data_IF_838114400237
#
_entry.id   IF_838114400237
#
_cell.length_a   1.000
_cell.length_b   1.000
_cell.length_c   1.000
_cell.angle_alpha   90.00
_cell.angle_beta   90.00
_cell.angle_gamma   90.00
#
_symmetry.space_group_name_H-M   'P 1'
#
loop_
_entity.id
_entity.type
_entity.pdbx_description
1 polymer ?
#
# COMPACT_ATOMS: atom_id res chain seq x y z
N UNK A 1 17.28 -28.24 -13.94
CA UNK A 1 15.94 -27.95 -15.04
C UNK A 1 16.39 -26.29 -15.48
N UNK A 2 15.82 -26.64 -16.69
CA UNK A 2 15.46 -25.69 -17.26
C UNK A 2 14.23 -24.81 -17.20
N UNK A 3 13.48 -23.15 -16.73
CA UNK A 3 12.51 -22.55 -16.67
C UNK A 3 12.34 -21.38 -17.63
N UNK A 4 11.35 -21.21 -18.13
CA UNK A 4 11.01 -20.21 -19.18
C UNK A 4 9.85 -19.19 -18.49
N UNK A 5 10.88 -17.94 -17.92
CA UNK A 5 10.26 -16.50 -17.63
C UNK A 5 9.90 -16.06 -18.87
N UNK A 6 8.58 -15.59 -18.55
CA UNK A 6 7.88 -14.49 -19.18
C UNK A 6 8.20 -13.32 -18.85
N UNK A 7 9.14 -12.38 -19.25
CA UNK A 7 9.11 -11.11 -18.68
C UNK A 7 8.56 -9.65 -19.50
N UNK A 8 8.47 -9.02 -18.82
CA UNK A 8 7.68 -7.52 -20.02
C UNK A 8 8.93 -7.29 -20.70
N UNK A 9 8.89 -6.08 -21.67
CA UNK A 9 10.11 -6.15 -22.18
C UNK A 9 10.54 -4.81 -21.93
N UNK A 10 10.26 -3.93 -20.87
CA UNK A 10 10.90 -3.06 -19.86
C UNK A 10 12.04 -3.27 -19.07
N UNK A 11 11.37 -4.75 -18.22
CA UNK A 11 12.59 -5.46 -17.88
C UNK A 11 13.64 -6.13 -18.31
N UNK A 12 13.45 -6.67 -19.41
CA UNK A 12 14.29 -6.69 -20.42
C UNK A 12 15.41 -5.66 -20.69
N UNK A 13 14.98 -4.65 -20.99
CA UNK A 13 15.82 -3.33 -21.18
C UNK A 13 16.84 -3.65 -20.41
N UNK A 14 16.30 -3.12 -18.80
CA UNK A 14 16.89 -3.05 -17.59
C UNK A 14 17.99 -3.82 -17.53
N UNK A 15 17.79 -5.18 -17.55
CA UNK A 15 18.62 -6.49 -18.00
C UNK A 15 20.21 -6.27 -18.97
N UNK A 16 19.68 -5.80 -19.95
CA UNK A 16 20.33 -5.41 -21.47
C UNK A 16 21.45 -4.61 -20.83
N UNK A 17 20.59 -3.58 -20.28
CA UNK A 17 21.32 -2.69 -19.65
C UNK A 17 22.54 -2.52 -18.21
N UNK A 18 22.64 -3.23 -17.47
CA UNK A 18 22.73 -4.28 -16.44
C UNK A 18 23.78 -5.15 -17.01
N UNK A 19 24.15 -6.07 -17.85
CA UNK A 19 24.81 -6.85 -18.58
C UNK A 19 25.65 -6.07 -19.51
N UNK A 20 25.21 -4.57 -20.10
CA UNK A 20 26.20 -4.10 -20.67
C UNK A 20 27.00 -3.37 -19.37
N UNK A 21 26.43 -2.61 -18.27
CA UNK A 21 27.12 -1.67 -17.24
C UNK A 21 28.16 -3.00 -16.66
N UNK A 22 27.61 -4.42 -16.38
CA UNK A 22 29.16 -5.54 -16.51
C UNK A 22 30.20 -5.35 -17.18
N UNK A 23 30.05 -5.80 -18.58
CA UNK A 23 30.87 -5.81 -19.62
C UNK A 23 32.05 -4.69 -19.72
N UNK A 24 31.27 -3.84 -19.17
CA UNK A 24 32.31 -2.51 -19.44
C UNK A 24 33.28 -2.24 -17.87
N UNK A 25 32.63 -3.29 -16.83
CA UNK A 25 34.06 -3.92 -16.04
C UNK A 25 34.62 -5.36 -16.27
N UNK A 26 34.53 -5.17 -17.18
CA UNK A 26 35.47 -6.39 -18.34
C UNK A 26 34.41 -7.84 -17.11
N UNK A 27 33.56 -8.09 -16.85
CA UNK A 27 32.74 -8.97 -16.61
C UNK A 27 31.77 -9.37 -17.38
N UNK A 28 32.19 -10.63 -18.77
CA UNK A 28 31.34 -11.31 -19.59
C UNK A 28 30.53 -12.35 -18.97
N UNK A 29 29.40 -12.04 -18.81
CA UNK A 29 28.47 -12.83 -18.23
C UNK A 29 26.72 -12.74 -19.12
N UNK A 30 26.62 -13.91 -19.11
CA UNK A 30 24.95 -14.08 -20.02
C UNK A 30 23.95 -13.63 -19.31
N UNK A 31 22.47 -13.33 -19.86
CA UNK A 31 22.01 -12.96 -19.23
C UNK A 31 20.93 -13.76 -18.23
N UNK A 32 21.12 -15.59 -18.78
CA UNK A 32 20.49 -16.30 -17.65
C UNK A 32 21.26 -16.14 -16.76
N UNK A 33 22.89 -16.24 -16.40
CA UNK A 33 23.26 -16.03 -14.72
C UNK A 33 23.38 -14.83 -14.46
N UNK A 34 22.47 -13.68 -14.81
CA UNK A 34 22.64 -12.55 -14.21
C UNK A 34 21.27 -12.61 -13.39
N UNK A 35 19.99 -13.32 -14.05
CA UNK A 35 18.95 -13.69 -13.18
C UNK A 35 19.23 -14.61 -12.41
N UNK A 36 19.96 -16.19 -12.49
CA UNK A 36 20.16 -16.57 -11.42
C UNK A 36 21.22 -16.09 -10.42
N UNK A 37 21.91 -15.27 -10.70
CA UNK A 37 22.53 -14.60 -9.04
C UNK A 37 21.20 -12.99 -8.65
N UNK A 38 20.68 -12.25 -9.53
CA UNK A 38 19.28 -11.91 -9.10
C UNK A 38 18.54 -12.08 -7.95
N UNK A 39 18.22 -13.54 -8.77
CA UNK A 39 17.07 -14.62 -7.75
C UNK A 39 18.00 -15.05 -6.24
N UNK A 40 19.63 -15.53 -6.35
CA UNK A 40 20.22 -15.68 -4.97
C UNK A 40 20.19 -14.12 -4.18
N UNK A 41 20.53 -12.83 -4.80
CA UNK A 41 20.33 -12.13 -3.69
C UNK A 41 18.99 -11.37 -3.45
N UNK A 42 18.21 -11.92 -4.39
CA UNK A 42 16.41 -11.54 -3.44
C UNK A 42 15.99 -12.71 -2.81
N UNK A 43 16.67 -13.58 -2.76
CA UNK A 43 16.92 -14.61 -1.75
C UNK A 43 17.79 -14.28 -0.62
N UNK A 44 18.40 -13.81 -0.59
CA UNK A 44 19.27 -13.56 1.10
C UNK A 44 18.76 -11.73 1.17
N UNK A 45 18.17 -11.45 1.34
CA UNK A 45 17.54 -10.04 1.18
C UNK A 45 15.71 -9.95 1.39
N UNK A 46 15.21 -11.04 1.90
CA UNK A 46 14.14 -11.51 1.59
C UNK A 46 13.30 -10.60 2.23
N UNK A 47 13.50 -9.60 3.23
CA UNK A 47 13.34 -8.78 3.86
C UNK A 47 13.00 -7.53 3.07
N UNK A 48 13.65 -6.85 2.30
CA UNK A 48 14.48 -5.95 0.92
C UNK A 48 12.96 -6.06 0.33
N UNK A 49 12.95 -7.39 -0.49
CA UNK A 49 11.88 -7.69 -1.58
C UNK A 49 10.55 -7.69 -0.79
N UNK A 50 10.53 -8.21 0.09
CA UNK A 50 8.96 -7.90 1.06
C UNK A 50 8.64 -6.81 0.90
N UNK A 51 9.31 -5.00 1.70
CA UNK A 51 9.37 -4.04 1.79
C UNK A 51 8.92 -3.34 0.22
N UNK A 52 9.27 -4.21 -0.99
CA UNK A 52 9.31 -3.44 -2.36
C UNK A 52 8.00 -4.17 -2.77
N UNK A 53 7.31 -5.20 -2.11
CA UNK A 53 5.77 -5.60 -2.89
C UNK A 53 4.93 -4.90 -1.74
N UNK A 54 5.53 -4.95 -0.20
CA UNK A 54 4.72 -4.31 0.46
C UNK A 54 3.97 -2.62 0.52
N UNK A 55 5.04 -1.40 -0.70
CA UNK A 55 4.89 -0.55 -0.69
C UNK A 55 3.94 -0.68 -1.67
N UNK A 56 3.77 -1.24 -2.81
CA UNK A 56 2.98 -1.36 -3.58
C UNK A 56 1.41 -1.64 -3.24
N UNK A 57 1.46 -2.52 -1.85
CA UNK A 57 0.23 -2.74 -1.25
C UNK A 57 -0.69 -1.41 -0.55
N UNK A 58 0.48 -0.52 0.17
CA UNK A 58 0.15 0.34 1.03
C UNK A 58 -0.73 1.78 0.80
N UNK A 59 -1.02 1.76 -0.68
CA UNK A 59 -1.91 3.05 -0.86
C UNK A 59 -3.60 2.43 -0.37
N UNK A 60 -3.51 2.55 0.90
CA UNK A 60 -5.04 2.68 1.69
C UNK A 60 -4.98 4.03 1.05
N UNK A 61 -5.90 4.76 0.48
CA UNK A 61 -6.64 6.17 0.37
C UNK A 61 -6.39 6.99 1.32
N UNK A 62 -6.04 8.09 1.33
CA UNK A 62 -5.41 8.88 2.94
C UNK A 62 -7.23 9.52 3.28
N UNK A 63 -8.50 9.20 2.00
CA UNK A 63 -9.83 9.63 2.86
C UNK A 63 -10.21 8.71 3.51
N UNK A 64 -10.20 7.44 3.20
CA UNK A 64 -10.79 6.33 3.89
C UNK A 64 -10.14 6.16 5.24
N UNK A 65 -8.70 6.87 5.14
CA UNK A 65 -9.22 7.04 6.88
C UNK A 65 -8.97 7.56 7.82
N UNK A 66 -9.62 8.70 7.41
CA UNK A 66 -10.64 9.95 7.78
C UNK A 66 -11.97 9.99 7.90
N UNK A 67 -12.62 8.16 7.25
CA UNK A 67 -13.94 8.47 8.12
C UNK A 67 -13.54 7.63 9.20
N UNK A 68 -12.81 6.73 9.12
CA UNK A 68 -12.46 5.82 10.35
C UNK A 68 -12.04 6.64 11.37
N UNK A 69 -11.36 7.33 11.36
CA UNK A 69 -10.60 9.05 12.56
C UNK A 69 -11.06 10.08 12.24
N UNK A 70 -11.61 10.64 12.00
CA UNK A 70 -12.57 12.46 11.39
C UNK A 70 -11.13 12.97 12.14
N UNK A 71 -10.93 14.19 11.84
CA UNK A 71 -10.30 15.47 12.44
C UNK A 71 -11.24 16.08 13.26
N UNK A 72 -11.04 16.01 14.64
CA UNK A 72 -11.72 16.60 15.29
C UNK A 72 -11.63 18.25 15.03
N UNK A 73 -12.09 19.16 14.50
CA UNK A 73 -12.04 20.44 14.56
C UNK A 73 -12.61 21.18 15.67
N UNK A 74 -13.19 20.70 17.03
CA UNK A 74 -13.55 20.97 18.07
C UNK A 74 -14.27 21.90 18.15
N UNK A 75 -15.30 21.47 17.17
CA UNK A 75 -17.14 22.31 16.90
C UNK A 75 -17.45 20.98 16.90
N UNK A 76 -19.11 21.52 17.95
CA UNK A 76 -20.13 20.41 17.92
C UNK A 76 -20.81 20.58 16.85
N UNK A 77 -21.01 19.35 16.14
CA UNK A 77 -21.55 19.12 14.58
C UNK A 77 -23.09 17.98 14.96
N UNK A 78 -23.76 18.30 14.24
CA UNK A 78 -24.90 17.49 14.20
C UNK A 78 -24.44 15.96 13.20
N UNK A 79 -23.31 15.96 13.15
CA UNK A 79 -23.07 14.59 11.72
C UNK A 79 -23.82 13.11 12.20
N UNK A 80 -23.48 13.16 13.55
CA UNK A 80 -24.31 11.82 13.79
C UNK A 80 -25.89 11.84 13.82
N UNK A 81 -26.24 13.24 13.53
CA UNK A 81 -28.01 13.23 13.98
C UNK A 81 -28.52 13.50 12.32
N UNK A 82 -27.64 13.49 10.99
CA UNK A 82 -28.07 13.75 9.86
C UNK A 82 -29.10 12.90 9.33
N UNK A 83 -28.95 11.64 9.64
CA UNK A 83 -30.03 10.87 9.24
C UNK A 83 -31.95 11.02 9.78
N UNK A 84 -31.88 11.16 11.60
CA UNK A 84 -32.81 12.29 12.03
C UNK A 84 -33.64 13.02 11.39
N UNK A 85 -32.33 13.98 10.78
CA UNK A 85 -33.02 15.76 10.22
C UNK A 85 -33.28 15.70 8.79
N UNK A 86 -33.11 14.54 7.81
CA UNK A 86 -33.20 14.25 6.22
C UNK A 86 -34.43 13.59 6.31
N UNK A 87 -34.15 12.30 7.07
CA UNK A 87 -34.88 11.31 6.87
C UNK A 87 -36.26 10.74 7.84
N UNK A 88 -36.09 11.85 9.03
CA UNK A 88 -37.43 12.03 9.76
C UNK A 88 -37.43 10.36 10.34
N UNK A 89 -36.54 10.56 11.92
CA UNK A 89 -36.55 9.12 12.09
C UNK A 89 -37.39 8.31 13.17
N UNK A 90 -38.29 8.18 12.73
CA UNK A 90 -39.24 6.81 13.65
C UNK A 90 -38.92 5.32 13.44
N UNK A 91 -37.63 4.98 13.15
CA UNK A 91 -37.89 3.40 12.91
C UNK A 91 -36.50 2.82 14.19
N UNK A 92 -36.53 2.23 14.79
CA UNK A 92 -35.81 1.49 15.66
C UNK A 92 -35.15 0.19 15.32
N UNK A 93 -33.75 0.96 14.42
CA UNK A 93 -32.68 0.02 13.75
C UNK A 93 -31.11 0.48 15.29
N UNK A 94 -30.77 -0.74 15.40
CA UNK A 94 -29.86 -0.74 16.71
C UNK A 94 -28.38 0.29 16.06
N UNK A 95 -28.20 1.40 16.36
CA UNK A 95 -26.77 2.54 15.78
C UNK A 95 -26.17 1.86 17.34
N UNK A 96 -25.41 1.01 17.20
CA UNK A 96 -23.66 0.84 17.96
C UNK A 96 -22.90 2.13 17.11
N UNK A 97 -23.72 3.33 17.57
CA UNK A 97 -22.28 4.68 17.49
C UNK A 97 -21.81 4.36 18.92
N UNK A 98 -20.31 4.02 18.47
CA UNK A 98 -19.26 3.91 19.65
C UNK A 98 -19.26 5.11 20.02
N UNK A 99 -19.40 6.00 20.75
CA UNK A 99 -19.09 7.76 21.22
C UNK A 99 -18.09 8.53 20.13
N UNK A 100 -18.57 8.90 19.28
CA UNK A 100 -17.75 9.95 18.10
C UNK A 100 -18.13 11.07 19.68
N UNK A 101 -17.13 11.95 19.85
CA UNK A 101 -16.87 12.86 20.68
C UNK A 101 -18.00 13.34 21.55
N UNK A 102 -18.53 12.66 22.72
CA UNK A 102 -18.82 13.30 23.73
C UNK A 102 -17.90 14.17 24.35
N UNK A 103 -17.96 15.53 24.09
CA UNK A 103 -17.26 16.49 24.82
C UNK A 103 -17.56 16.88 26.49
N UNK A 104 -17.34 15.68 27.64
CA UNK A 104 -17.80 16.39 28.84
C UNK A 104 -17.40 18.12 28.89
N UNK A 105 -18.35 18.78 28.75
CA UNK A 105 -18.34 20.30 29.47
C UNK A 105 -18.17 19.55 30.56
N UNK A 106 -16.78 20.04 31.51
CA UNK A 106 -17.08 20.47 32.64
C UNK A 106 -17.26 21.97 32.97
N UNK A 107 -17.67 22.27 33.66
CA UNK A 107 -18.02 23.31 34.80
C UNK A 107 -19.30 23.66 35.11
#
# INVERSE_FOLDING_TARGET
MYTTVKIRSEAKKKLEELQARLRLRGVKISLHDIIEKLIELGLDEEDALLNKFAIEKEQEDPMLKLLEKPLDWGVEDASMRIDETLYGGTHGSVHRHRHFCSGKKQK
#
